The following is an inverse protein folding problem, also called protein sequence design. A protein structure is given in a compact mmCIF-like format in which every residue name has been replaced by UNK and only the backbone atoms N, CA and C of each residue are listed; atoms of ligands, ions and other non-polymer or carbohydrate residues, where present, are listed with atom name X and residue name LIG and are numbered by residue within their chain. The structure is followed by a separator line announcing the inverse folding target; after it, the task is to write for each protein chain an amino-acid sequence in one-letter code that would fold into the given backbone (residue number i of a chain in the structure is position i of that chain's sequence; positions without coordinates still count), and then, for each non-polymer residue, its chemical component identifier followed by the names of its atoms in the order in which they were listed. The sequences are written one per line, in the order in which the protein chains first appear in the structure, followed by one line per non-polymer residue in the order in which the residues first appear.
data_IF_972362064153
#
_entry.id   IF_972362064153
#
_cell.length_a   1.000
_cell.length_b   1.000
_cell.length_c   1.000
_cell.angle_alpha   90.00
_cell.angle_beta   90.00
_cell.angle_gamma   90.00
#
_symmetry.space_group_name_H-M   'P 1'
#
loop_
_entity.id
_entity.type
_entity.pdbx_description
1 polymer ?
#
# COMPACT_ATOMS: atom_id res chain seq x y z
N UNK A 1 11.97 -3.27 12.00
CA UNK A 1 10.78 -3.29 12.07
C UNK A 1 10.57 -1.42 11.73
N UNK A 2 9.61 -0.86 10.32
CA UNK A 2 9.31 0.20 10.22
C UNK A 2 7.94 1.14 10.53
N UNK A 3 7.73 2.06 10.96
CA UNK A 3 6.27 2.60 11.34
C UNK A 3 6.59 3.83 10.75
N UNK A 4 5.56 4.07 10.02
CA UNK A 4 5.84 5.77 9.31
C UNK A 4 4.28 5.96 9.21
N UNK A 5 4.20 7.32 9.50
CA UNK A 5 2.86 8.22 9.14
C UNK A 5 2.97 8.59 7.67
N UNK A 6 2.14 8.74 7.28
CA UNK A 6 1.65 9.15 5.94
C UNK A 6 0.34 9.75 6.21
N UNK A 7 0.29 11.06 5.76
CA UNK A 7 -1.05 11.89 5.56
C UNK A 7 -1.68 11.54 4.02
N UNK A 8 -3.22 11.22 4.52
CA UNK A 8 -3.95 10.77 3.90
C UNK A 8 -5.40 11.72 3.99
N UNK A 9 -5.49 13.01 3.12
CA UNK A 9 -6.41 13.66 3.20
C UNK A 9 -6.28 14.82 4.69
N UNK A 10 -5.27 15.03 5.10
CA UNK A 10 -5.34 16.21 5.89
C UNK A 10 -5.43 14.76 7.13
N UNK A 11 -5.47 13.67 7.23
CA UNK A 11 -5.66 13.10 8.47
C UNK A 11 -4.12 11.91 8.48
N UNK A 12 -3.19 12.37 9.95
CA UNK A 12 -2.13 11.00 9.83
C UNK A 12 -2.76 9.69 9.84
N UNK A 13 -2.34 8.64 8.83
CA UNK A 13 -2.66 7.26 9.20
C UNK A 13 -1.14 6.30 9.03
N UNK A 14 -1.18 5.75 10.19
CA UNK A 14 -0.16 4.88 10.74
C UNK A 14 0.08 3.91 9.83
N UNK A 15 1.42 3.22 9.12
CA UNK A 15 1.90 2.41 8.36
C UNK A 15 2.64 1.56 9.07
N UNK A 16 2.91 0.24 8.93
CA UNK A 16 4.05 -0.36 9.93
C UNK A 16 4.58 -1.98 9.08
N UNK A 17 5.65 -1.89 8.43
CA UNK A 17 5.94 -2.92 7.64
C UNK A 17 6.87 -3.24 8.73
N UNK A 18 7.19 -4.93 8.44
CA UNK A 18 7.55 -6.05 9.09
C UNK A 18 7.76 -7.08 8.94
N UNK A 19 8.41 -8.26 9.09
CA UNK A 19 8.47 -9.35 8.94
C UNK A 19 7.38 -10.13 8.44
N UNK A 20 6.24 -9.78 9.20
CA UNK A 20 4.80 -10.23 9.64
C UNK A 20 3.64 -10.06 8.44
N UNK A 21 4.29 -8.44 8.10
CA UNK A 21 3.52 -7.84 6.63
C UNK A 21 2.86 -9.36 5.64
N UNK A 22 4.26 -9.99 5.31
CA UNK A 22 4.01 -10.84 4.07
C UNK A 22 2.80 -11.97 4.32
N UNK A 23 3.08 -12.41 5.69
CA UNK A 23 2.24 -13.51 6.47
C UNK A 23 0.54 -12.86 6.56
N UNK A 24 0.73 -11.79 6.78
CA UNK A 24 -0.66 -11.20 6.72
C UNK A 24 -1.08 -11.01 5.51
N UNK A 25 -0.40 -10.94 4.43
CA UNK A 25 -0.99 -10.06 3.41
C UNK A 25 -1.96 -11.78 2.74
N UNK A 26 -0.44 -12.64 2.84
CA UNK A 26 -0.45 -13.79 2.49
C UNK A 26 -1.87 -14.86 2.64
N UNK A 27 -2.29 -14.48 4.04
CA UNK A 27 -3.42 -15.28 4.90
C UNK A 27 -4.50 -14.11 4.32
N UNK A 28 -4.98 -13.25 4.07
CA UNK A 28 -6.34 -12.52 3.79
C UNK A 28 -6.24 -12.58 2.16
N UNK A 29 -5.13 -11.89 1.05
CA UNK A 29 -5.23 -11.96 0.17
C UNK A 29 -5.00 -13.57 -0.83
N UNK A 30 -3.96 -14.49 -0.45
CA UNK A 30 -3.86 -15.66 -0.75
C UNK A 30 -2.82 -15.33 -1.99
N UNK A 31 -2.01 -14.29 -2.04
CA UNK A 31 -0.70 -13.55 -2.67
C UNK A 31 0.15 -13.84 -2.13
N UNK A 32 1.08 -12.91 -2.97
CA UNK A 32 2.55 -12.88 -2.65
C UNK A 32 3.22 -11.38 -2.41
N UNK A 33 2.55 -10.52 -1.69
CA UNK A 33 3.27 -9.32 -1.58
C UNK A 33 4.50 -8.73 -1.99
N UNK A 34 5.44 -9.57 -2.58
CA UNK A 34 6.51 -9.21 -3.12
C UNK A 34 6.08 -8.92 -4.11
N UNK A 35 5.90 -10.37 -4.99
CA UNK A 35 5.25 -9.99 -6.36
C UNK A 35 4.69 -9.45 -6.79
N UNK A 36 3.54 -8.83 -5.78
CA UNK A 36 2.67 -7.70 -5.99
C UNK A 36 3.40 -5.67 -6.09
N UNK A 37 4.06 -6.02 -4.91
CA UNK A 37 4.56 -5.11 -4.85
C UNK A 37 5.96 -4.56 -6.04
N UNK A 38 6.56 -5.79 -6.56
CA UNK A 38 7.33 -5.73 -7.86
C UNK A 38 6.40 -5.02 -8.85
N UNK A 39 5.31 -5.85 -8.95
CA UNK A 39 4.29 -4.97 -10.22
C UNK A 39 4.18 -3.63 -9.99
N UNK A 40 3.61 -3.10 -8.64
CA UNK A 40 3.26 -1.87 -8.33
C UNK A 40 4.88 -0.83 -8.97
N UNK A 41 5.90 -1.36 -8.36
CA UNK A 41 7.17 -0.83 -8.61
C UNK A 41 6.84 -0.26 -10.23
N UNK A 42 6.83 -2.17 -11.33
CA UNK A 42 7.16 -1.06 -12.38
C UNK A 42 5.97 -0.39 -13.35
N UNK A 43 4.87 -0.78 -12.49
CA UNK A 43 3.84 0.41 -13.11
C UNK A 43 4.20 1.52 -13.21
N UNK A 44 4.61 1.95 -11.54
CA UNK A 44 4.71 3.51 -11.14
C UNK A 44 5.67 3.95 -12.27
N UNK A 45 6.85 3.46 -12.41
CA UNK A 45 8.32 3.89 -12.80
C UNK A 45 8.15 3.96 -14.47
N UNK A 46 7.27 2.69 -14.99
CA UNK A 46 6.77 2.93 -16.03
C UNK A 46 5.92 3.82 -16.69
N UNK A 47 4.85 4.07 -15.79
CA UNK A 47 3.55 5.06 -15.86
C UNK A 47 4.43 6.89 -16.20
N UNK A 48 5.75 7.03 -15.26
CA UNK A 48 6.97 8.11 -15.30
C UNK A 48 7.19 8.00 -16.25
N UNK A 49 7.70 7.40 -16.72
CA UNK A 49 8.58 7.37 -18.04
C UNK A 49 7.91 7.44 -19.76
N UNK A 50 6.65 6.35 -19.15
CA UNK A 50 5.93 6.65 -20.71
C UNK A 50 4.86 7.11 -20.94
N UNK A 51 4.04 7.95 -19.37
CA UNK A 51 3.00 8.37 -19.44
C UNK A 51 1.76 7.41 -19.83
N UNK A 52 1.97 5.83 -18.94
CA UNK A 52 0.93 5.51 -19.17
C UNK A 52 0.19 5.20 -17.73
N UNK A 53 -1.15 4.87 -17.75
CA UNK A 53 -2.00 5.12 -16.94
C UNK A 53 -1.91 3.22 -15.79
N UNK A 54 -1.99 3.20 -14.33
CA UNK A 54 -2.39 2.86 -13.88
C UNK A 54 -3.08 1.74 -14.19
N UNK A 55 -3.03 -0.22 -13.70
CA UNK A 55 -4.13 -0.46 -14.45
C UNK A 55 -5.22 -0.80 -13.19
N UNK A 56 -6.37 -1.56 -13.55
CA UNK A 56 -7.32 -1.82 -12.60
C UNK A 56 -7.08 -2.64 -11.19
N UNK A 57 -6.17 -3.56 -11.88
CA UNK A 57 -5.43 -4.94 -10.75
C UNK A 57 -4.08 -3.82 -10.08
N UNK A 58 -3.65 -2.94 -10.47
CA UNK A 58 -2.31 -2.39 -9.67
C UNK A 58 -3.29 -1.40 -8.52
N UNK A 59 -4.46 -0.93 -8.37
CA UNK A 59 -4.80 0.01 -7.69
C UNK A 59 -5.66 -0.93 -6.96
N UNK A 60 -5.84 -2.06 -6.96
CA UNK A 60 -6.69 -2.68 -5.82
C UNK A 60 -5.15 -3.50 -5.36
N UNK A 61 -4.41 -3.89 -5.55
CA UNK A 61 -3.16 -4.43 -5.19
C UNK A 61 -2.60 -3.38 -4.38
N UNK A 62 -2.64 -1.98 -4.71
CA UNK A 62 -2.32 -0.73 -4.40
C UNK A 62 -2.87 -1.01 -2.33
N UNK A 63 -4.18 -0.78 -2.92
CA UNK A 63 -5.30 -1.17 -1.76
C UNK A 63 -5.02 -1.76 -0.95
N UNK A 64 -4.80 -3.33 -1.35
CA UNK A 64 -4.67 -4.02 -0.21
C UNK A 64 -3.52 -4.06 0.80
N UNK A 65 -2.13 -3.73 -0.32
CA UNK A 65 -1.06 -3.36 0.41
C UNK A 65 -1.32 -2.43 1.51
N UNK A 66 -1.36 -0.81 1.44
CA UNK A 66 -1.90 -0.31 2.32
C UNK A 66 -2.55 -0.34 3.61
N UNK A 67 -3.88 -1.27 2.90
CA UNK A 67 -4.73 -1.82 4.03
C UNK A 67 -3.73 -2.65 5.19
N UNK A 68 -3.05 -3.62 4.58
CA UNK A 68 -2.20 -4.42 5.65
C UNK A 68 -1.72 -3.93 6.20
N UNK A 69 -0.73 -3.08 6.31
CA UNK A 69 0.21 -2.30 6.75
C UNK A 69 -0.24 -1.17 7.52
N UNK A 70 -1.39 -0.44 7.39
CA UNK A 70 -2.37 0.16 8.19
C UNK A 70 -2.82 -1.02 9.20
N UNK A 71 -3.52 -2.18 8.68
CA UNK A 71 -4.19 -3.08 9.83
C UNK A 71 -2.84 -3.24 10.77
N UNK A 72 -2.05 -3.44 10.25
CA UNK A 72 -0.57 -4.06 11.09
C UNK A 72 -0.41 -2.82 12.27
N UNK A 73 -0.22 -1.51 12.01
CA UNK A 73 -0.22 -0.89 12.64
C UNK A 73 -1.09 -0.21 13.94
N UNK A 74 -2.65 -0.42 13.35
CA UNK A 74 -3.59 0.14 14.43
C UNK A 74 -4.47 -0.44 14.08
N UNK A 75 -4.65 -1.94 14.67
CA UNK A 75 -5.69 -2.76 14.46
C UNK A 75 -6.81 -3.23 14.94
N UNK A 76 -7.86 -1.71 15.32
CA UNK A 76 -8.64 -1.13 15.60
C UNK A 76 -9.30 -0.46 14.50
N UNK A 77 -8.09 -0.49 13.21
CA UNK A 77 -9.16 0.13 12.24
C UNK A 77 -10.14 -0.62 11.54
N UNK A 78 -11.11 -0.24 10.63
CA UNK A 78 -12.23 -1.06 10.21
C UNK A 78 -11.64 -2.70 9.66
N UNK A 79 -12.62 -3.70 9.91
CA UNK A 79 -11.95 -5.24 8.99
C UNK A 79 -12.15 -4.88 7.79
N UNK A 80 -12.74 -4.21 7.24
CA UNK A 80 -13.20 -4.65 5.29
C UNK A 80 -12.08 -3.39 5.13
N UNK A 81 -11.27 -3.68 4.15
CA UNK A 81 -10.78 -2.69 2.79
C UNK A 81 -12.14 -1.08 2.39
N UNK A 82 -13.36 -2.13 2.49
CA UNK A 82 -13.91 -0.86 1.95
C UNK A 82 -14.18 0.50 3.76
N UNK A 83 -14.78 -0.14 4.25
CA UNK A 83 -14.81 0.41 5.28
C UNK A 83 -14.09 1.46 5.48
N UNK A 84 -12.70 0.99 5.55
CA UNK A 84 -11.58 1.50 5.68
C UNK A 84 -10.99 2.47 5.15
N UNK A 85 -11.35 2.62 3.76
CA UNK A 85 -11.42 3.68 2.55
C UNK A 85 -12.51 4.51 2.76
N UNK A 86 -13.80 4.15 3.29
CA UNK A 86 -14.38 4.83 3.16
C UNK A 86 -14.27 6.36 4.51
N UNK A 87 -13.28 5.92 4.95
CA UNK A 87 -12.75 7.22 5.50
C UNK A 87 -12.05 8.19 5.05
N UNK A 88 -11.68 8.06 3.85
CA UNK A 88 -10.75 8.92 3.41
C UNK A 88 -11.81 9.40 1.61
N UNK A 89 -11.97 11.00 1.90
CA UNK A 89 -12.14 11.82 0.88
C UNK A 89 -12.02 11.40 -0.93
N UNK A 90 -10.21 11.15 -0.43
CA UNK A 90 -9.36 10.67 -1.93
C UNK A 90 -8.11 9.76 -1.33
N UNK A 91 -7.94 8.96 -1.91
CA UNK A 91 -6.44 7.90 -1.71
C UNK A 91 -6.03 8.20 -3.09
N UNK A 92 -4.82 8.48 -3.26
CA UNK A 92 -4.29 8.67 -4.22
C UNK A 92 -3.03 7.85 -3.85
N UNK A 93 -3.05 7.07 -5.43
CA UNK A 93 -1.69 6.02 -5.21
C UNK A 93 -0.57 6.82 -5.59
N UNK A 94 -0.75 8.04 -6.26
CA UNK A 94 0.83 8.90 -6.78
C UNK A 94 1.24 9.29 -5.40
N UNK A 95 0.28 10.11 -4.08
CA UNK A 95 0.73 10.39 -2.93
C UNK A 95 1.68 9.19 -2.32
N UNK A 96 0.46 8.00 -1.75
CA UNK A 96 1.11 7.19 -1.04
C UNK A 96 2.10 6.34 -1.29
N UNK A 97 2.10 5.92 -2.67
CA UNK A 97 2.45 4.56 -2.87
C UNK A 97 3.94 4.93 -3.21
N UNK A 98 4.92 5.63 -3.16
CA UNK A 98 6.15 5.79 -3.06
C UNK A 98 6.62 5.52 -1.87
N UNK A 99 5.46 6.22 -0.59
CA UNK A 99 6.09 5.83 0.66
C UNK A 99 5.86 4.86 0.92
N UNK A 100 5.10 3.66 1.00
CA UNK A 100 4.83 2.60 0.98
C UNK A 100 5.91 1.41 0.23
N UNK A 101 6.38 2.08 -0.97
CA UNK A 101 7.52 1.03 -1.59
C UNK A 101 8.87 1.53 -0.91
N UNK A 102 8.99 2.70 -0.41
CA UNK A 102 10.36 3.02 0.57
C UNK A 102 10.47 2.06 1.77
N UNK A 103 8.71 2.31 2.44
CA UNK A 103 9.20 1.22 3.71
C UNK A 103 9.41 -0.80 3.23
N UNK A 104 9.50 -0.78 2.29
CA UNK A 104 9.24 -2.11 2.11
C UNK A 104 11.04 -2.07 1.26
N UNK A 105 11.75 -1.07 1.08
CA UNK A 105 12.59 -1.05 0.53
C UNK A 105 13.08 -1.75 -1.03
N UNK A 106 11.98 -1.24 -1.63
CA UNK A 106 11.92 -2.08 -3.39
C UNK A 106 11.81 -0.71 -3.84
N UNK A 107 12.08 0.27 -3.51
CA UNK A 107 12.09 1.14 -4.52
C UNK A 107 13.29 2.41 -4.21
N UNK A 108 14.20 1.23 -4.49
CA UNK A 108 15.80 2.34 -4.67
C UNK A 108 16.55 2.00 -5.25
N UNK A 109 18.13 2.66 -5.69
CA UNK A 109 18.55 1.82 -6.98
C UNK A 109 19.60 1.39 -6.43
#
# INVERSE_FOLDING_TARGET
MIKREIEICGKMVPFRSSATVPRLYRAKFKRDIFKDLSKLESSYTGKKSEGREFQIEDLEIFENVAYIMAYHADNTIPSTIEEWLDQFEMFSIYEVLPQILISFNVAHP
#
